data_IF_210053225767
#
_entry.id   IF_210053225767
#
_cell.length_a   1.000
_cell.length_b   1.000
_cell.length_c   1.000
_cell.angle_alpha   90.00
_cell.angle_beta   90.00
_cell.angle_gamma   90.00
#
_symmetry.space_group_name_H-M   'P 1'
#
loop_
_entity.id
_entity.type
_entity.pdbx_description
1 polymer ?
#
# COMPACT_ATOMS: atom_id res chain seq x y z
N UNK A 1 -17.53 8.65 -8.60
CA UNK A 1 -15.66 9.50 -8.21
C UNK A 1 -14.56 7.94 -8.51
N UNK A 2 -13.78 8.26 -8.83
CA UNK A 2 -12.65 7.08 -9.44
C UNK A 2 -11.52 6.98 -8.10
N UNK A 3 -10.90 6.25 -6.79
CA UNK A 3 -10.53 5.87 -5.84
C UNK A 3 -9.55 4.55 -6.18
N UNK A 4 -8.54 5.26 -5.76
CA UNK A 4 -7.17 4.09 -5.97
C UNK A 4 -6.38 3.90 -4.42
N UNK A 5 -6.32 3.11 -3.87
CA UNK A 5 -6.03 3.02 -2.73
C UNK A 5 -4.76 1.87 -2.59
N UNK A 6 -3.57 1.93 -2.19
CA UNK A 6 -2.46 1.27 -2.03
C UNK A 6 -2.18 0.48 -1.01
N UNK A 7 -3.34 0.59 0.27
CA UNK A 7 -2.83 -0.21 1.24
C UNK A 7 -4.08 -0.39 2.48
N UNK A 8 -4.47 -1.71 2.54
CA UNK A 8 -5.56 -1.91 3.37
C UNK A 8 -5.04 -3.70 3.62
N UNK A 9 -5.26 -3.81 5.73
CA UNK A 9 -5.42 -4.88 5.84
C UNK A 9 -6.98 -5.55 5.81
N UNK A 10 -7.48 -5.12 5.07
CA UNK A 10 -9.39 -5.80 5.33
C UNK A 10 -9.24 -7.20 5.01
N UNK A 11 -8.33 -7.74 3.93
CA UNK A 11 -8.21 -8.76 3.65
C UNK A 11 -8.07 -10.51 4.86
N UNK A 12 -6.89 -9.57 5.45
CA UNK A 12 -6.41 -10.20 6.28
C UNK A 12 -6.93 -10.20 7.48
N UNK A 13 -8.14 -9.41 8.09
CA UNK A 13 -9.30 -9.06 9.23
C UNK A 13 -9.88 -10.32 8.72
N UNK A 14 -10.78 -9.96 7.41
CA UNK A 14 -11.52 -11.04 6.55
C UNK A 14 -11.20 -12.43 6.74
N UNK A 15 -10.16 -12.59 6.73
CA UNK A 15 -9.88 -14.26 7.06
C UNK A 15 -9.57 -14.88 8.60
N UNK A 16 -9.10 -13.91 9.32
CA UNK A 16 -8.96 -14.01 10.76
C UNK A 16 -10.22 -14.20 11.17
N UNK A 17 -11.03 -13.26 11.13
CA UNK A 17 -12.88 -12.79 11.81
C UNK A 17 -13.47 -13.68 10.75
N UNK A 18 -13.10 -14.36 9.66
CA UNK A 18 -14.25 -15.40 9.12
C UNK A 18 -15.30 -14.79 8.39
N UNK A 19 -15.09 -13.24 8.30
CA UNK A 19 -16.23 -12.30 7.55
C UNK A 19 -16.16 -12.31 6.23
N UNK A 20 -17.42 -11.58 5.55
CA UNK A 20 -17.33 -11.67 3.78
C UNK A 20 -17.01 -10.01 3.63
N UNK A 21 -16.46 -10.10 3.02
CA UNK A 21 -15.83 -8.18 1.76
C UNK A 21 -16.73 -7.48 1.80
N UNK A 22 -17.86 -8.26 1.24
CA UNK A 22 -19.06 -7.58 0.04
C UNK A 22 -19.63 -6.58 1.13
N UNK A 23 -20.09 -7.18 2.47
CA UNK A 23 -20.88 -6.19 3.69
C UNK A 23 -20.42 -6.93 4.95
N UNK A 24 -19.83 -6.02 6.03
CA UNK A 24 -19.05 -6.10 7.31
C UNK A 24 -19.04 -4.65 7.83
N UNK A 25 -18.72 -4.83 8.91
CA UNK A 25 -18.19 -3.54 9.92
C UNK A 25 -16.81 -2.96 9.71
N UNK A 26 -15.97 -3.62 9.33
CA UNK A 26 -14.66 -2.97 9.18
C UNK A 26 -14.77 -1.79 7.90
N UNK A 27 -13.26 -1.21 8.33
CA UNK A 27 -13.10 0.00 7.59
C UNK A 27 -13.29 0.02 5.99
N UNK A 28 -13.61 -1.18 4.81
CA UNK A 28 -13.60 -1.52 3.99
C UNK A 28 -14.61 -2.74 3.76
N UNK A 29 -15.46 -2.39 2.62
CA UNK A 29 -16.41 -3.04 2.14
C UNK A 29 -17.03 -3.03 1.04
N UNK A 30 -17.36 -3.95 -0.14
CA UNK A 30 -17.79 -3.53 -1.42
C UNK A 30 -18.88 -2.99 -1.42
N UNK A 31 -19.75 -3.21 -0.41
CA UNK A 31 -21.08 -2.05 -0.03
C UNK A 31 -20.76 -0.82 -0.15
N UNK A 32 -19.63 -0.32 0.66
CA UNK A 32 -19.25 1.46 0.41
C UNK A 32 -18.96 1.97 -0.99
N UNK A 33 -18.86 1.25 -1.76
CA UNK A 33 -17.80 1.95 -2.54
C UNK A 33 -19.17 1.04 -4.27
N UNK A 34 -20.02 0.64 -4.01
CA UNK A 34 -21.05 0.01 -5.16
C UNK A 34 -21.55 0.97 -6.22
N UNK A 35 -22.01 1.95 -5.42
CA UNK A 35 -21.98 3.48 -6.67
C UNK A 35 -20.47 4.23 -6.99
N UNK A 36 -19.44 4.29 -6.72
CA UNK A 36 -18.58 4.61 -7.30
C UNK A 36 -18.36 4.18 -9.13
N UNK A 37 -17.72 5.19 -9.40
CA UNK A 37 -17.18 4.77 -10.85
C UNK A 37 -16.22 4.02 -10.79
N UNK A 38 -14.94 3.81 -10.50
CA UNK A 38 -14.05 2.77 -10.35
C UNK A 38 -13.42 2.98 -8.89
N UNK A 39 -13.07 1.97 -8.35
CA UNK A 39 -12.33 1.61 -6.85
C UNK A 39 -11.56 0.30 -7.49
N UNK A 40 -10.21 0.74 -6.98
CA UNK A 40 -8.94 -0.57 -6.52
C UNK A 40 -8.45 -0.02 -5.46
N UNK A 41 -8.67 -1.38 -5.09
CA UNK A 41 -7.15 -1.51 -3.83
C UNK A 41 -6.54 -2.65 -3.45
N UNK A 42 -5.06 -1.79 -3.17
CA UNK A 42 -4.28 -3.05 -2.61
C UNK A 42 -4.71 -3.44 -1.38
N UNK A 43 -5.19 -5.01 -1.22
CA UNK A 43 -4.95 -5.35 -0.23
C UNK A 43 -4.16 -6.45 0.50
N UNK A 44 -3.50 -6.31 1.53
CA UNK A 44 -2.32 -6.26 2.04
C UNK A 44 -2.57 -7.83 3.00
N UNK A 45 -1.42 -8.71 2.39
CA UNK A 45 -1.30 -9.77 3.63
C UNK A 45 -0.13 -9.33 4.19
N UNK A 46 -0.97 -8.88 5.85
CA UNK A 46 0.15 -8.92 6.77
C UNK A 46 0.32 -10.19 7.84
N UNK A 47 1.92 -10.09 7.97
CA UNK A 47 2.60 -11.19 8.44
C UNK A 47 3.46 -9.96 9.57
N UNK A 48 2.54 -10.41 11.17
CA UNK A 48 3.27 -10.04 12.44
C UNK A 48 4.88 -10.66 12.32
N UNK A 49 5.79 -9.57 12.95
CA UNK A 49 6.93 -9.31 13.35
C UNK A 49 7.35 -10.98 14.42
N UNK A 50 6.53 -11.86 14.82
CA UNK A 50 6.72 -12.89 15.44
C UNK A 50 6.60 -14.44 14.48
N UNK A 51 5.74 -14.12 13.36
CA UNK A 51 5.25 -15.12 12.53
C UNK A 51 7.11 -15.12 11.33
N UNK A 52 7.68 -16.28 11.30
CA UNK A 52 8.76 -16.42 10.47
C UNK A 52 8.84 -17.72 9.41
N UNK A 53 9.44 -17.82 8.92
CA UNK A 53 9.67 -18.64 7.46
C UNK A 53 8.42 -19.78 7.16
N UNK A 54 8.20 -20.97 7.43
CA UNK A 54 6.89 -22.10 7.42
C UNK A 54 5.73 -20.89 7.52
N UNK A 55 5.60 -20.78 9.20
CA UNK A 55 5.00 -20.22 9.69
C UNK A 55 4.12 -19.07 8.74
N UNK A 56 5.17 -18.28 8.65
CA UNK A 56 4.80 -16.78 8.03
C UNK A 56 4.22 -17.47 6.60
N UNK A 57 4.77 -18.57 5.54
CA UNK A 57 4.34 -18.54 4.36
C UNK A 57 2.88 -19.18 4.51
N UNK A 58 2.42 -20.31 5.75
CA UNK A 58 1.21 -20.91 5.90
C UNK A 58 0.03 -19.67 6.10
N UNK A 59 0.50 -19.00 6.74
CA UNK A 59 -0.63 -17.47 6.80
C UNK A 59 -0.64 -17.16 5.68
N UNK A 60 0.47 -16.73 4.49
CA UNK A 60 0.08 -15.99 3.80
C UNK A 60 -0.59 -16.73 2.82
N UNK A 61 -0.28 -18.04 2.38
CA UNK A 61 -1.58 -18.79 1.80
C UNK A 61 -3.27 -18.62 2.27
N UNK A 62 -3.44 -18.56 3.71
CA UNK A 62 -4.59 -18.86 4.24
C UNK A 62 -5.28 -17.61 3.46
N UNK A 63 -4.70 -16.40 3.91
CA UNK A 63 -5.34 -15.07 3.41
C UNK A 63 -5.29 -15.03 2.12
N UNK A 64 -4.57 -15.32 1.10
CA UNK A 64 -4.48 -15.01 -0.21
C UNK A 64 -5.36 -16.44 -0.92
N UNK A 65 -5.91 -17.19 -0.08
CA UNK A 65 -7.04 -18.21 -0.48
C UNK A 65 -8.21 -17.19 -0.10
N UNK A 66 -8.36 -16.76 0.57
CA UNK A 66 -9.44 -16.02 1.13
C UNK A 66 -9.68 -15.02 0.43
N UNK A 67 -8.72 -13.95 -0.09
CA UNK A 67 -8.75 -13.50 -1.01
C UNK A 67 -9.25 -13.58 -2.52
N UNK A 68 -8.64 -14.64 -2.81
CA UNK A 68 -9.07 -15.66 -3.91
C UNK A 68 -10.48 -16.24 -4.09
N UNK A 69 -10.83 -16.34 -2.83
CA UNK A 69 -12.56 -16.49 -2.60
C UNK A 69 -13.39 -15.52 -2.43
N UNK A 70 -13.26 -14.53 -1.81
CA UNK A 70 -13.96 -13.11 -1.61
C UNK A 70 -14.01 -12.84 -3.44
N UNK A 71 -12.55 -12.34 -3.84
CA UNK A 71 -12.89 -12.09 -5.35
C UNK A 71 -13.63 -13.13 -6.34
N UNK A 72 -14.00 -14.09 -6.20
CA UNK A 72 -14.42 -15.11 -6.84
C UNK A 72 -15.83 -14.58 -6.32
N UNK A 73 -16.62 -14.95 -5.35
CA UNK A 73 -17.95 -14.76 -4.73
C UNK A 73 -18.24 -13.26 -5.02
N UNK A 74 -17.50 -12.27 -5.76
CA UNK A 74 -17.40 -11.13 -5.97
C UNK A 74 -17.75 -10.50 -7.54
N UNK A 75 -17.41 -11.67 -8.60
CA UNK A 75 -17.04 -11.27 -9.61
C UNK A 75 -17.83 -10.74 -10.62
N UNK A 76 -18.94 -10.71 -10.32
CA UNK A 76 -19.86 -9.39 -10.88
C UNK A 76 -19.13 -8.37 -10.62
N UNK A 77 -18.61 -7.70 -9.64
CA UNK A 77 -18.55 -6.16 -9.44
C UNK A 77 -17.03 -5.78 -9.34
N UNK A 78 -16.24 -6.75 -8.76
CA UNK A 78 -14.70 -6.79 -8.18
C UNK A 78 -14.00 -8.41 -9.23
N UNK A 79 -12.96 -7.88 -9.81
CA UNK A 79 -11.93 -8.51 -10.06
C UNK A 79 -10.44 -7.97 -9.67
N UNK A 80 -9.61 -9.40 -9.77
CA UNK A 80 -8.08 -9.41 -9.37
C UNK A 80 -7.24 -9.09 -10.66
N UNK A 81 -6.91 -8.16 -10.02
CA UNK A 81 -5.59 -7.26 -11.25
C UNK A 81 -4.43 -7.94 -11.35
N UNK A 82 -4.35 -9.03 -12.79
CA UNK A 82 -2.96 -9.82 -12.53
C UNK A 82 -2.09 -9.26 -13.86
N UNK A 83 -2.64 -8.48 -14.91
CA UNK A 83 -1.82 -8.18 -16.34
C UNK A 83 -1.73 -6.71 -16.65
N UNK A 84 -0.99 -6.94 -17.50
CA UNK A 84 -1.01 -5.53 -18.19
C UNK A 84 -2.94 -5.27 -19.14
N UNK A 85 -3.25 -4.54 -18.57
CA UNK A 85 -4.40 -4.00 -19.22
C UNK A 85 -5.76 -4.78 -18.28
N UNK A 86 -5.58 -5.26 -18.10
CA UNK A 86 -6.59 -5.62 -16.63
C UNK A 86 -7.21 -3.95 -16.40
N UNK A 87 -6.47 -3.52 -15.69
CA UNK A 87 -7.05 -1.93 -15.32
C UNK A 87 -8.00 -1.18 -16.25
N UNK A 88 -7.60 -1.28 -17.41
CA UNK A 88 -8.32 -0.39 -18.60
C UNK A 88 -9.36 -1.12 -18.84
N UNK A 89 -9.51 -2.65 -18.75
CA UNK A 89 -10.27 -3.42 -19.47
C UNK A 89 -11.46 -3.28 -18.25
N UNK A 90 -11.02 -3.15 -17.06
CA UNK A 90 -12.44 -3.33 -15.61
C UNK A 90 -12.63 -1.87 -15.58
N UNK A 91 -11.84 -0.34 -15.92
CA UNK A 91 -12.55 1.06 -16.40
C UNK A 91 -13.65 0.87 -17.72
N UNK A 92 -13.49 0.08 -18.35
CA UNK A 92 -14.79 0.31 -19.59
C UNK A 92 -15.57 -0.71 -19.52
N UNK A 93 -15.32 -1.54 -18.54
CA UNK A 93 -16.79 -2.56 -17.69
C UNK A 93 -17.04 -2.33 -16.60
N UNK A 94 -16.77 -0.89 -15.95
CA UNK A 94 -17.53 -0.38 -14.96
C UNK A 94 -17.45 -1.08 -13.55
N UNK A 95 -16.06 -2.31 -13.90
CA UNK A 95 -15.63 -2.62 -12.28
C UNK A 95 -14.94 -2.46 -11.60
N UNK A 96 -14.81 -2.73 -10.50
CA UNK A 96 -13.53 -2.58 -9.26
C UNK A 96 -12.81 -3.57 -9.69
N UNK A 97 -11.21 -3.08 -8.73
CA UNK A 97 -10.09 -4.06 -9.26
C UNK A 97 -9.70 -4.46 -7.79
N UNK A 98 -8.94 -5.35 -7.49
CA UNK A 98 -8.20 -5.63 -6.33
C UNK A 98 -6.96 -6.05 -6.97
N UNK A 99 -5.73 -5.95 -6.02
CA UNK A 99 -5.01 -6.01 -5.99
C UNK A 99 -4.55 -7.05 -4.92
N UNK A 100 -3.83 -8.08 -4.87
CA UNK A 100 -3.16 -9.15 -3.70
C UNK A 100 -1.69 -8.30 -3.19
N UNK A 101 -1.38 -7.89 -2.17
CA UNK A 101 0.33 -7.51 -1.85
C UNK A 101 0.82 -8.26 -0.35
N UNK A 102 1.77 -7.82 -0.10
CA UNK A 102 1.97 -8.55 0.75
C UNK A 102 3.05 -7.77 2.17
N UNK A 103 2.20 -7.24 2.87
CA UNK A 103 3.20 -6.52 4.08
C UNK A 103 4.00 -7.38 5.24
N UNK A 104 5.62 -7.82 5.00
CA UNK A 104 6.64 -8.39 5.33
C UNK A 104 7.28 -9.37 4.41
N UNK A 105 8.03 -9.11 3.67
CA UNK A 105 9.05 -10.09 3.12
C UNK A 105 9.42 -11.14 4.16
N UNK A 106 9.31 -11.58 5.32
CA UNK A 106 9.23 -12.78 6.37
C UNK A 106 8.13 -13.58 5.32
N UNK A 107 7.18 -13.64 4.61
CA UNK A 107 6.46 -14.49 3.22
C UNK A 107 7.88 -14.96 2.89
N UNK A 108 8.96 -14.58 2.52
CA UNK A 108 9.67 -15.55 1.92
C UNK A 108 10.63 -16.96 2.41
N UNK A 109 10.74 -16.21 3.77
CA UNK A 109 11.19 -17.21 4.38
C UNK A 109 12.88 -17.72 4.44
N UNK A 110 13.39 -17.23 3.78
CA UNK A 110 14.51 -17.35 3.53
C UNK A 110 14.71 -17.94 1.81
N UNK A 111 13.59 -18.30 1.29
CA UNK A 111 13.55 -18.65 -0.08
C UNK A 111 13.30 -18.13 -0.68
N UNK A 112 14.17 -17.89 -1.81
CA UNK A 112 13.99 -17.23 -3.33
C UNK A 112 12.76 -17.59 -4.77
N UNK A 113 12.85 -19.24 -4.54
CA UNK A 113 11.58 -19.49 -5.27
C UNK A 113 9.93 -19.49 -4.46
N UNK A 114 10.31 -18.77 -3.28
CA UNK A 114 8.64 -18.38 -3.01
C UNK A 114 8.99 -17.04 -3.92
N UNK A 115 9.59 -16.19 -4.47
CA UNK A 115 9.24 -15.17 -5.03
C UNK A 115 8.11 -15.26 -6.21
N UNK A 116 8.62 -16.28 -6.83
CA UNK A 116 7.93 -16.88 -8.00
C UNK A 116 6.29 -17.19 -7.46
N UNK A 117 6.31 -17.94 -6.19
CA UNK A 117 5.15 -18.47 -6.13
C UNK A 117 4.15 -17.14 -5.62
N UNK A 118 4.94 -16.74 -4.84
CA UNK A 118 3.97 -15.35 -4.79
C UNK A 118 3.35 -14.70 -6.12
N UNK A 119 4.17 -14.40 -7.02
CA UNK A 119 3.45 -13.56 -8.13
C UNK A 119 2.56 -14.98 -9.34
N UNK A 120 2.60 -15.96 -8.94
CA UNK A 120 1.56 -17.03 -9.57
C UNK A 120 0.53 -16.48 -8.90
N UNK A 121 0.60 -16.12 -7.51
CA UNK A 121 -0.91 -15.87 -6.98
C UNK A 121 -1.48 -14.41 -7.30
N UNK A 122 -0.83 -13.92 -7.84
CA UNK A 122 -1.20 -12.61 -8.31
C UNK A 122 -0.70 -11.50 -7.21
N UNK A 123 0.46 -11.74 -6.64
CA UNK A 123 1.02 -10.34 -5.35
C UNK A 123 1.72 -9.13 -6.41
N UNK A 124 1.19 -7.86 -6.59
CA UNK A 124 1.88 -7.22 -7.13
C UNK A 124 2.61 -6.09 -6.48
N UNK A 125 2.63 -6.42 -5.43
CA UNK A 125 3.49 -5.79 -4.80
C UNK A 125 3.88 -6.18 -3.06
N UNK A 126 5.22 -5.88 -2.68
CA UNK A 126 5.89 -6.46 -1.48
C UNK A 126 6.33 -4.99 -0.60
N UNK A 127 5.87 -5.43 0.75
CA UNK A 127 6.45 -4.57 1.62
C UNK A 127 7.69 -5.44 2.26
N UNK A 128 8.97 -4.95 2.26
CA UNK A 128 10.31 -5.80 2.39
C UNK A 128 10.58 -6.28 4.07
N UNK A 129 9.55 -5.29 4.87
CA UNK A 129 9.64 -5.51 6.16
C UNK A 129 8.30 -4.72 6.97
N UNK A 130 7.81 -5.90 7.78
CA UNK A 130 7.11 -4.58 9.23
C UNK A 130 7.97 -3.86 10.07
N UNK A 131 7.52 -3.50 11.10
CA UNK A 131 8.41 -3.16 12.09
C UNK A 131 9.84 -3.46 12.46
N UNK A 132 9.98 -5.00 12.77
CA UNK A 132 11.06 -6.02 13.28
C UNK A 132 12.14 -5.65 11.69
N UNK A 133 12.92 -6.52 12.58
CA UNK A 133 13.57 -7.17 11.24
C UNK A 133 13.10 -8.84 10.55
N UNK A 134 13.63 -8.72 9.67
CA UNK A 134 13.09 -10.31 8.29
C UNK A 134 14.44 -10.66 7.87
N UNK A 135 14.78 -11.63 7.46
CA UNK A 135 15.55 -12.30 6.36
C UNK A 135 16.24 -11.03 5.42
N UNK A 136 15.13 -9.89 4.58
CA UNK A 136 15.63 -9.03 3.87
C UNK A 136 16.12 -8.24 4.38
N UNK A 137 15.89 -7.58 5.73
CA UNK A 137 16.40 -6.58 6.13
C UNK A 137 15.99 -5.79 7.54
N UNK A 138 15.59 -4.87 7.55
CA UNK A 138 15.59 -3.93 9.12
C UNK A 138 14.18 -3.25 8.90
N UNK A 139 13.09 -3.77 9.59
CA UNK A 139 12.05 -2.25 10.07
C UNK A 139 12.59 -1.18 10.86
N UNK A 140 12.26 0.14 10.49
CA UNK A 140 12.09 1.01 11.12
C UNK A 140 12.33 0.84 13.11
N UNK A 141 11.75 0.29 13.28
CA UNK A 141 10.99 0.35 14.40
C UNK A 141 12.16 -0.97 15.40
N UNK A 142 12.97 -1.68 14.55
CA UNK A 142 13.85 -2.45 15.34
C UNK A 142 14.87 -2.20 15.73
N UNK A 143 16.11 -2.34 16.57
CA UNK A 143 17.32 -1.69 16.46
C UNK A 143 17.86 -2.16 15.66
N UNK A 144 19.21 -0.76 16.08
CA UNK A 144 20.55 -1.17 15.38
C UNK A 144 19.86 -0.65 13.81
N UNK A 145 21.52 -0.47 12.92
CA UNK A 145 21.40 0.34 11.51
C UNK A 145 21.37 -0.60 10.00
N UNK A 146 21.46 -2.02 10.71
CA UNK A 146 21.75 -2.74 9.49
C UNK A 146 20.63 -2.25 8.14
N UNK A 147 21.02 -2.14 6.86
CA UNK A 147 20.16 -2.31 5.87
C UNK A 147 19.92 -3.49 4.96
N UNK A 148 19.59 -3.37 3.90
CA UNK A 148 19.64 -4.87 3.07
C UNK A 148 20.51 -5.95 3.67
N UNK A 149 19.79 -7.24 3.99
CA UNK A 149 20.79 -8.72 3.79
C UNK A 149 21.86 -8.86 2.44
N UNK A 150 22.37 -9.77 2.59
CA UNK A 150 22.47 -10.20 1.13
C UNK A 150 21.35 -10.89 0.52
N UNK A 151 21.02 -11.73 1.66
CA UNK A 151 19.57 -12.27 1.05
C UNK A 151 18.41 -11.19 0.24
N UNK A 152 18.40 -10.22 1.03
CA UNK A 152 17.37 -9.07 0.74
C UNK A 152 17.64 -8.68 -0.46
N UNK A 153 19.46 -8.31 -0.68
CA UNK A 153 19.56 -7.51 -2.38
C UNK A 153 19.37 -8.73 -3.15
N UNK A 154 19.13 -9.91 -3.23
CA UNK A 154 18.90 -11.16 -3.88
C UNK A 154 17.05 -11.26 -3.82
N UNK A 155 16.60 -10.93 -2.98
CA UNK A 155 15.12 -11.13 -3.17
C UNK A 155 14.32 -9.59 -3.97
N UNK A 156 14.99 -8.49 -3.57
CA UNK A 156 14.81 -7.28 -4.33
C UNK A 156 14.83 -7.38 -6.13
N UNK A 157 15.87 -7.93 -6.10
CA UNK A 157 16.31 -8.41 -7.50
C UNK A 157 15.51 -9.29 -8.28
N UNK A 158 14.92 -10.58 -7.21
CA UNK A 158 13.87 -11.53 -8.31
C UNK A 158 12.49 -11.02 -7.94
N UNK A 159 12.25 -10.27 -6.95
CA UNK A 159 10.85 -9.36 -7.16
C UNK A 159 10.97 -8.50 -8.22
N UNK A 160 11.88 -7.49 -8.41
CA UNK A 160 11.55 -6.51 -9.66
C UNK A 160 11.27 -7.64 -10.98
N UNK A 161 12.52 -8.40 -11.01
CA UNK A 161 12.58 -9.28 -12.25
C UNK A 161 11.18 -10.34 -12.47
N UNK A 162 10.25 -10.74 -11.68
CA UNK A 162 8.96 -11.40 -11.76
C UNK A 162 7.89 -9.86 -12.05
N UNK A 163 8.23 -8.84 -11.25
CA UNK A 163 7.49 -7.59 -11.86
C UNK A 163 6.27 -7.70 -10.46
N UNK A 164 6.96 -7.52 -9.14
CA UNK A 164 6.39 -7.36 -8.34
C UNK A 164 7.11 -6.03 -7.22
N UNK A 165 5.94 -5.19 -7.35
CA UNK A 165 6.87 -3.77 -6.75
C UNK A 165 7.57 -3.98 -5.42
N UNK A 166 8.22 -2.96 -5.24
CA UNK A 166 9.49 -3.18 -3.74
C UNK A 166 8.72 -1.64 -3.10
N UNK A 167 7.82 -2.08 -1.98
CA UNK A 167 7.60 -1.51 -1.20
C UNK A 167 8.27 -1.06 0.11
N UNK A 168 8.61 0.02 -0.04
CA UNK A 168 9.64 0.62 1.30
C UNK A 168 8.77 1.03 2.72
N UNK A 169 7.50 1.14 2.67
CA UNK A 169 6.47 1.44 3.75
C UNK A 169 7.18 0.38 5.19
N UNK A 170 7.79 0.75 6.44
CA UNK A 170 8.05 0.20 7.21
C UNK A 170 9.81 -0.23 7.59
N UNK A 171 10.25 0.61 6.19
CA UNK A 171 11.94 0.43 6.03
C UNK A 171 12.88 1.04 6.97
N UNK A 172 13.81 0.40 7.61
CA UNK A 172 14.70 1.37 8.14
C UNK A 172 15.67 2.37 7.30
N UNK A 173 15.94 3.76 7.70
CA UNK A 173 16.85 4.64 6.49
C UNK A 173 17.84 3.81 6.26
N UNK A 174 18.34 3.22 6.60
CA UNK A 174 19.44 2.17 6.08
C UNK A 174 19.00 1.15 5.16
N UNK A 175 17.95 0.62 5.37
CA UNK A 175 16.99 -0.35 4.02
C UNK A 175 16.78 0.36 3.34
N UNK A 176 15.91 1.61 3.70
CA UNK A 176 15.72 2.41 2.34
C UNK A 176 16.55 2.86 1.70
N UNK A 177 17.89 3.39 1.73
CA UNK A 177 19.16 3.75 0.72
C UNK A 177 19.12 2.51 0.32
N UNK A 178 19.83 1.50 0.93
CA UNK A 178 20.35 0.65 0.16
C UNK A 178 19.37 0.02 -0.92
N UNK A 179 18.07 0.00 -1.06
CA UNK A 179 16.98 -0.29 -1.69
C UNK A 179 17.41 0.61 -3.28
N UNK A 180 17.28 1.84 -2.18
CA UNK A 180 17.22 2.85 -3.54
C UNK A 180 18.48 2.63 -4.63
N UNK A 181 19.66 2.27 -3.93
CA UNK A 181 20.88 2.21 -4.59
C UNK A 181 20.84 0.99 -5.67
N UNK A 182 20.00 0.26 -5.45
CA UNK A 182 20.08 -0.92 -6.20
C UNK A 182 18.82 -1.77 -6.98
N UNK A 183 17.56 -0.43 -6.92
CA UNK A 183 16.31 -0.55 -7.06
C UNK A 183 16.19 -0.12 -8.96
N UNK A 184 15.73 -0.99 -10.19
CA UNK A 184 15.76 -0.56 -11.25
C UNK A 184 14.37 -0.56 -11.72
N UNK A 185 13.48 -0.41 -10.70
CA UNK A 185 12.04 -0.07 -10.95
C UNK A 185 11.01 1.72 -9.76
N UNK A 186 10.33 2.03 -10.00
CA UNK A 186 9.49 3.04 -9.05
C UNK A 186 9.58 2.35 -7.80
N UNK A 187 9.87 2.96 -7.05
CA UNK A 187 9.94 3.28 -5.32
C UNK A 187 8.62 3.24 -4.87
N UNK A 188 7.83 2.51 -4.06
CA UNK A 188 6.42 2.63 -3.78
C UNK A 188 6.67 3.08 -1.95
N UNK A 189 6.43 4.07 -1.29
CA UNK A 189 5.78 3.86 0.04
C UNK A 189 4.23 3.93 0.08
N UNK A 190 3.97 2.67 0.05
CA UNK A 190 1.88 2.48 0.12
C UNK A 190 1.73 3.02 1.12
N UNK A 191 2.15 3.05 2.51
CA UNK A 191 1.55 4.21 3.14
C UNK A 191 2.86 4.61 4.16
N UNK A 192 2.86 5.96 3.80
CA UNK A 192 4.38 6.39 4.16
C UNK A 192 3.47 8.25 4.32
N UNK A 193 3.61 8.90 5.12
CA UNK A 193 3.45 10.16 5.99
C UNK A 193 4.73 11.02 5.70
N UNK A 194 4.75 12.82 5.75
CA UNK A 194 5.88 13.59 5.89
C UNK A 194 6.02 13.62 7.59
N UNK A 195 7.44 13.05 7.53
CA UNK A 195 7.92 13.67 8.63
C UNK A 195 8.29 14.97 9.33
N UNK A 196 8.17 16.17 8.25
CA UNK A 196 8.47 17.47 8.69
C UNK A 196 6.93 17.62 9.63
N UNK A 197 5.78 17.09 9.00
CA UNK A 197 4.41 17.52 9.63
C UNK A 197 4.24 16.72 11.02
N UNK A 198 4.52 15.54 10.84
CA UNK A 198 4.49 14.47 11.91
C UNK A 198 5.93 13.74 12.40
N UNK A 199 6.46 14.19 13.16
CA UNK A 199 7.86 13.05 13.56
C UNK A 199 8.11 11.98 14.15
N UNK A 200 6.81 11.16 13.49
CA UNK A 200 6.82 9.44 13.97
C UNK A 200 8.09 9.27 12.56
N UNK A 201 8.95 8.25 13.07
CA UNK A 201 9.53 7.35 12.73
C UNK A 201 9.41 6.95 11.28
N UNK A 202 7.73 6.34 11.43
CA UNK A 202 7.42 5.83 10.44
C UNK A 202 7.34 6.33 8.89
N UNK A 203 7.41 7.77 8.79
CA UNK A 203 7.17 9.14 8.27
C UNK A 203 7.85 9.35 7.45
N UNK A 204 7.87 9.97 6.60
CA UNK A 204 8.95 10.09 5.67
C UNK A 204 10.27 11.30 5.58
N UNK A 205 11.88 10.60 5.57
CA UNK A 205 12.18 12.26 5.39
C UNK A 205 11.77 12.88 3.75
N UNK A 206 12.38 14.08 4.04
CA UNK A 206 12.23 15.12 2.68
C UNK A 206 12.91 14.43 1.51
N UNK A 207 14.43 13.74 1.85
CA UNK A 207 15.74 13.05 0.78
C UNK A 207 14.54 11.83 0.36
N UNK A 208 14.41 11.19 1.24
CA UNK A 208 13.68 9.85 1.17
C UNK A 208 12.53 10.02 -0.25
N UNK A 209 11.39 11.19 0.61
CA UNK A 209 10.16 11.42 -0.47
C UNK A 209 11.21 11.86 -2.31
N UNK A 210 12.11 12.94 -1.97
CA UNK A 210 12.61 13.08 -3.02
C UNK A 210 13.25 12.02 -4.26
N UNK A 211 13.76 11.18 -3.68
CA UNK A 211 13.91 9.96 -3.90
C UNK A 211 13.22 8.75 -4.71
N UNK A 212 11.60 8.82 -3.68
CA UNK A 212 11.11 8.24 -4.44
C UNK A 212 10.37 8.90 -5.81
N UNK A 213 10.24 10.09 -5.59
CA UNK A 213 9.86 11.12 -7.06
C UNK A 213 10.91 10.94 -7.70
N UNK A 214 12.03 11.17 -7.81
CA UNK A 214 12.79 11.12 -8.68
C UNK A 214 12.81 9.61 -9.32
N UNK A 215 12.79 8.25 -9.13
CA UNK A 215 12.38 7.14 -9.05
C UNK A 215 10.78 7.12 -10.24
N UNK A 216 10.48 8.30 -10.01
CA UNK A 216 8.75 7.74 -10.76
C UNK A 216 7.82 6.93 -9.84
N UNK A 217 8.23 6.91 -8.53
CA UNK A 217 7.23 5.82 -7.81
C UNK A 217 5.96 6.87 -7.31
N UNK A 218 5.70 6.15 -6.12
CA UNK A 218 4.69 6.51 -5.13
C UNK A 218 4.37 6.64 -3.78
N UNK A 219 3.92 7.33 -3.16
CA UNK A 219 3.74 8.05 -1.68
C UNK A 219 2.37 7.64 -1.49
N UNK A 220 2.11 6.67 -1.10
CA UNK A 220 0.40 6.84 -0.54
C UNK A 220 0.22 7.40 0.80
N UNK A 221 -1.17 8.20 0.95
CA UNK A 221 -0.93 9.02 2.03
C UNK A 221 -1.81 8.32 3.19
N UNK A 222 -0.97 7.87 4.23
CA UNK A 222 -1.56 7.28 5.25
C UNK A 222 -2.15 7.96 6.26
N UNK A 223 -3.41 6.93 6.81
CA UNK A 223 -4.80 7.80 7.62
C UNK A 223 -4.39 7.00 9.04
N UNK A 224 -3.27 6.56 9.71
CA UNK A 224 -3.18 6.39 11.04
C UNK A 224 -3.17 7.38 12.35
N UNK A 225 -3.76 7.72 12.53
CA UNK A 225 -3.96 8.84 13.94
C UNK A 225 -2.44 9.39 14.35
N UNK A 226 -1.64 8.07 14.53
CA UNK A 226 -0.36 8.74 15.04
C UNK A 226 0.89 8.89 13.82
N UNK A 227 0.41 8.59 13.10
CA UNK A 227 1.25 9.03 11.71
C UNK A 227 1.41 10.35 10.80
N UNK A 228 -0.60 10.94 11.37
CA UNK A 228 -0.88 12.38 10.79
C UNK A 228 -0.56 13.45 11.60
N UNK A 229 -0.82 13.32 13.21
CA UNK A 229 -0.06 13.98 14.50
C UNK A 229 0.38 13.79 15.08
N UNK A 230 1.50 14.26 15.72
CA UNK A 230 2.29 14.36 17.36
C UNK A 230 1.57 14.05 18.21
N UNK A 231 0.28 14.83 18.46
CA UNK A 231 -0.77 14.58 19.16
C UNK A 231 -2.23 13.52 18.50
N UNK A 232 -1.99 12.03 18.59
CA UNK A 232 -3.00 11.18 17.78
C UNK A 232 -4.58 11.24 17.84
N UNK A 233 -4.73 12.05 19.07
CA UNK A 233 -6.06 12.35 20.10
C UNK A 233 -6.62 13.60 18.46
N UNK A 234 -5.92 14.26 18.38
CA UNK A 234 -6.31 15.50 17.45
C UNK A 234 -6.04 15.16 15.97
N UNK A 235 -5.74 13.96 15.52
CA UNK A 235 -5.53 13.69 14.23
C UNK A 235 -7.10 13.70 13.79
N UNK A 236 -7.02 14.15 12.28
CA UNK A 236 -8.25 14.77 11.89
C UNK A 236 -7.59 14.32 9.49
N UNK A 237 -9.07 14.59 9.16
CA UNK A 237 -8.68 14.73 7.80
C UNK A 237 -8.10 15.57 7.38
N UNK A 238 -8.16 16.85 7.88
CA UNK A 238 -7.01 18.05 7.68
C UNK A 238 -5.71 17.88 7.82
N UNK A 239 -5.62 16.88 8.84
CA UNK A 239 -3.66 16.60 8.76
C UNK A 239 -3.66 15.57 7.09
N UNK A 240 -4.60 14.99 6.92
CA UNK A 240 -4.04 13.89 5.49
C UNK A 240 -3.85 15.54 4.14
N UNK A 241 -4.96 16.23 4.15
CA UNK A 241 -4.37 17.82 3.29
C UNK A 241 -3.48 17.86 4.07
N UNK A 242 -2.67 18.12 5.24
CA UNK A 242 -1.29 18.78 5.54
C UNK A 242 -0.38 17.97 5.25
N UNK A 243 -0.41 17.04 5.22
CA UNK A 243 0.92 16.02 4.90
C UNK A 243 1.12 16.60 3.03
N UNK A 244 -0.44 16.00 2.23
CA UNK A 244 -0.24 15.96 1.23
C UNK A 244 0.23 17.31 0.54
N UNK A 245 -0.25 18.79 1.27
CA UNK A 245 0.47 20.12 0.79
C UNK A 245 1.94 20.12 1.14
N UNK A 246 2.65 19.39 2.07
CA UNK A 246 4.13 19.35 2.16
C UNK A 246 4.67 18.44 1.06
N UNK A 247 4.11 17.72 0.30
CA UNK A 247 4.71 16.99 -0.46
C UNK A 247 4.71 17.63 -2.12
N UNK A 248 3.14 18.30 -2.12
CA UNK A 248 3.08 18.60 -3.17
C UNK A 248 4.02 20.01 -3.24
N UNK A 249 4.42 20.72 -2.48
CA UNK A 249 5.30 21.95 -2.24
C UNK A 249 7.00 21.46 -2.86
N UNK A 250 6.84 20.09 -2.59
CA UNK A 250 8.55 19.32 -3.06
C UNK A 250 7.87 18.64 -4.70
N UNK A 251 7.05 18.96 -5.31
CA UNK A 251 7.16 18.66 -6.45
C UNK A 251 6.07 17.28 -6.58
N UNK A 252 5.39 16.53 -5.87
CA UNK A 252 4.78 15.82 -5.37
C UNK A 252 3.48 15.19 -6.06
N UNK A 253 3.23 16.28 -7.40
CA UNK A 253 2.18 16.11 -7.70
C UNK A 253 1.36 14.66 -8.64
N UNK A 254 2.63 14.10 -9.31
CA UNK A 254 2.76 13.06 -9.51
C UNK A 254 3.10 11.89 -8.66
N UNK A 255 3.80 11.61 -7.99
CA UNK A 255 4.08 10.81 -6.85
C UNK A 255 3.10 10.58 -5.71
N UNK A 256 2.39 11.17 -5.58
CA UNK A 256 1.13 11.46 -4.48
C UNK A 256 -0.04 10.40 -4.84
N UNK A 257 -0.33 9.75 -3.75
CA UNK A 257 -1.68 8.40 -4.23
C UNK A 257 -2.48 8.60 -2.86
N UNK A 258 -3.38 7.80 -2.49
CA UNK A 258 -3.83 7.21 -1.02
C UNK A 258 -3.33 6.07 -1.05
N UNK A 259 -3.24 5.74 0.28
CA UNK A 259 -2.39 4.78 1.23
C UNK A 259 -3.23 4.26 2.36
N UNK A 260 -4.41 4.38 2.56
CA UNK A 260 -5.28 4.77 4.16
C UNK A 260 -5.32 3.48 4.92
N UNK A 261 -4.02 2.64 5.36
CA UNK A 261 -3.92 1.90 6.02
C UNK A 261 -5.29 1.34 6.84
N UNK A 262 -6.48 0.82 6.29
CA UNK A 262 -7.38 0.64 6.73
C UNK A 262 -7.69 -0.91 7.02
N UNK A 263 -8.17 -0.78 8.33
CA UNK A 263 -8.41 -1.87 9.20
C UNK A 263 -6.80 -2.83 9.73
N UNK A 264 -5.66 -2.26 9.50
CA UNK A 264 -4.43 -2.30 10.29
C UNK A 264 -4.06 -1.05 10.98
N UNK A 265 -4.71 0.49 10.80
CA UNK A 265 -5.00 1.29 11.97
C UNK A 265 -6.07 1.82 12.45
N UNK A 266 -5.72 2.69 13.71
CA UNK A 266 -6.90 3.05 14.20
C UNK A 266 -7.01 4.97 12.98
N UNK A 267 -7.81 4.75 13.05
CA UNK A 267 -8.40 6.22 11.92
C UNK A 267 -8.85 7.03 12.64
N UNK A 268 -8.72 8.50 12.46
CA UNK A 268 -9.53 9.45 12.59
C UNK A 268 -11.02 9.90 13.31
N UNK A 269 -11.40 10.28 13.71
CA UNK A 269 -13.04 9.92 14.36
C UNK A 269 -14.18 10.30 12.95
N UNK A 270 -12.94 11.27 12.14
CA UNK A 270 -13.87 11.63 11.32
C UNK A 270 -13.68 11.27 9.69
N UNK A 271 -12.78 10.20 9.87
CA UNK A 271 -12.48 9.24 8.85
C UNK A 271 -12.62 8.38 8.74
N UNK A 272 -13.85 7.35 9.36
CA UNK A 272 -14.69 6.02 9.80
C UNK A 272 -13.88 4.90 8.38
N UNK A 273 -13.40 4.86 7.42
CA UNK A 273 -13.26 4.49 6.54
C UNK A 273 -13.51 4.65 5.10
N UNK A 274 -13.53 4.00 4.37
CA UNK A 274 -13.95 4.17 2.83
C UNK A 274 -15.64 5.33 3.02
N UNK A 275 -16.29 5.32 3.87
CA UNK A 275 -17.52 6.05 3.58
C UNK A 275 -17.00 7.71 4.52
N UNK A 276 -15.58 7.81 4.25
CA UNK A 276 -15.20 9.42 4.35
C UNK A 276 -14.26 9.76 3.44
N UNK A 277 -14.18 9.13 2.52
CA UNK A 277 -13.28 9.47 1.29
C UNK A 277 -13.92 10.67 0.46
N UNK A 278 -15.41 10.24 0.10
CA UNK A 278 -16.25 11.45 -0.69
C UNK A 278 -15.60 13.05 -0.11
N UNK A 279 -15.82 13.03 1.34
CA UNK A 279 -15.65 14.10 2.39
C UNK A 279 -14.07 14.47 1.85
N UNK A 280 -13.13 13.93 1.87
CA UNK A 280 -11.51 13.78 1.83
C UNK A 280 -11.49 14.29 0.70
N UNK A 281 -12.65 13.75 -0.68
CA UNK A 281 -11.99 14.59 -2.08
C UNK A 281 -12.39 15.73 -1.85
N UNK A 282 -14.13 15.99 -1.30
CA UNK A 282 -14.61 17.70 -1.51
C UNK A 282 -13.64 18.45 -0.32
N UNK A 283 -12.82 17.43 0.33
CA UNK A 283 -11.70 18.95 1.33
C UNK A 283 -10.74 19.18 0.40
N UNK A 284 -9.62 18.08 -0.64
CA UNK A 284 -8.91 18.29 -1.09
C UNK A 284 -9.08 19.22 -2.70
N UNK A 285 -10.34 19.21 -3.34
CA UNK A 285 -10.88 20.05 -4.00
C UNK A 285 -11.20 22.00 -3.54
N UNK A 286 -11.59 22.19 -2.47
CA UNK A 286 -11.69 23.29 -2.14
C UNK A 286 -9.93 24.10 -1.62
N UNK A 287 -8.95 23.11 -2.00
CA UNK A 287 -7.64 23.62 -2.12
C UNK A 287 -6.58 23.83 -3.65
N UNK A 288 -6.72 22.62 -4.38
CA UNK A 288 -6.28 22.20 -5.15
C UNK A 288 -7.77 22.04 -6.25
N UNK A 289 -7.04 22.68 -8.13
CA UNK A 289 -7.57 22.19 -8.85
C UNK A 289 -7.87 20.48 -8.85
N UNK A 290 -9.62 20.21 -9.49
CA UNK A 290 -9.73 18.92 -9.71
C UNK A 290 -8.93 17.59 -10.28
N UNK A 291 -7.82 18.17 -11.26
CA UNK A 291 -7.03 17.37 -12.00
C UNK A 291 -5.88 16.55 -11.20
N UNK A 292 -5.88 18.31 -10.42
CA UNK A 292 -4.56 17.42 -9.14
C UNK A 292 -5.42 16.59 -8.33
N UNK A 293 -6.42 17.06 -7.78
CA UNK A 293 -6.74 16.13 -6.57
C UNK A 293 -7.08 14.25 -7.41
N UNK A 294 -7.67 14.53 -8.85
CA UNK A 294 -8.11 13.07 -9.64
C UNK A 294 -6.87 12.64 -9.57
N UNK A 295 -5.63 12.98 -9.92
CA UNK A 295 -4.16 12.51 -9.70
C UNK A 295 -3.65 11.98 -8.64
N UNK A 296 -3.85 12.45 -7.33
CA UNK A 296 -3.52 11.64 -6.28
C UNK A 296 -4.60 10.60 -5.84
N UNK A 297 -6.07 11.00 -5.94
CA UNK A 297 -7.12 10.24 -5.67
C UNK A 297 -7.15 8.52 -6.56
N UNK A 298 -6.63 8.46 -7.49
CA UNK A 298 -6.82 7.69 -8.69
C UNK A 298 -5.62 7.71 -9.56
N UNK A 299 -5.18 8.96 -10.38
CA UNK A 299 -4.57 8.94 -11.77
C UNK A 299 -2.92 8.35 -11.35
N UNK A 300 -2.44 8.88 -10.59
CA UNK A 300 -1.37 8.44 -10.41
C UNK A 300 -0.92 6.84 -9.79
N UNK A 301 -1.82 6.23 -9.34
CA UNK A 301 -1.66 5.14 -8.43
C UNK A 301 -2.47 4.13 -10.17
N UNK A 302 -2.66 4.37 -10.95
CA UNK A 302 -3.44 4.14 -11.91
C UNK A 302 -2.40 3.81 -13.12
N UNK A 303 -1.48 4.86 -13.30
CA UNK A 303 -0.22 5.31 -14.11
C UNK A 303 0.94 4.45 -14.05
N UNK A 304 1.19 4.09 -12.73
CA UNK A 304 2.08 3.52 -12.04
C UNK A 304 1.72 1.88 -12.57
N UNK A 305 0.77 1.12 -12.21
CA UNK A 305 0.12 0.00 -12.18
C UNK A 305 0.10 -0.29 -13.44
N UNK A 306 -0.24 0.51 -14.76
CA UNK A 306 -0.41 0.17 -16.30
C UNK A 306 1.12 0.39 -16.90
N UNK A 307 2.18 1.27 -16.24
CA UNK A 307 3.32 1.45 -16.95
C UNK A 307 4.20 0.57 -16.74
N UNK A 308 4.12 -0.14 -15.68
CA UNK A 308 5.45 -1.20 -15.05
C UNK A 308 5.10 -2.62 -15.30
N UNK A 309 4.34 -2.83 -16.44
CA UNK A 309 3.72 -4.24 -16.91
C UNK A 309 3.68 -5.06 -15.36
N UNK A 310 3.56 -4.79 -14.30
CA UNK A 310 3.27 -5.36 -12.73
C UNK A 310 2.28 -6.47 -12.44
N UNK A 311 1.30 -6.70 -13.10
CA UNK A 311 0.66 -7.67 -13.11
C UNK A 311 0.52 -8.28 -14.04
#
# INVERSE_FOLDING_TARGET
MRYFDLHCDTMTECAVKDIPLRENTLHVSLEQVKDWEHYVQCYAVWLPDDLRGEAAWQRFLQVAERFAREVGENAGSLEQLRGPGDLDRLERQGRHGAILTVESGAVLGGKLERVQECKRLGVGMCTLTWNGATELGRGVMAPGRTGLTKFGRQAVKAMEKAGILIDISHASPELFWDVAEIAVKPLVASHSNAKAVCGHPRNLEKEQFEAIRDSGGLVGLNFYTAFLNDKPERASMEDVLRHAEYFLALGGEDTLAMGGDCDGAELPPDMPGLSAIPALYELFLRHYPEPVVEKLFYGNAARLFRQENLL
#
